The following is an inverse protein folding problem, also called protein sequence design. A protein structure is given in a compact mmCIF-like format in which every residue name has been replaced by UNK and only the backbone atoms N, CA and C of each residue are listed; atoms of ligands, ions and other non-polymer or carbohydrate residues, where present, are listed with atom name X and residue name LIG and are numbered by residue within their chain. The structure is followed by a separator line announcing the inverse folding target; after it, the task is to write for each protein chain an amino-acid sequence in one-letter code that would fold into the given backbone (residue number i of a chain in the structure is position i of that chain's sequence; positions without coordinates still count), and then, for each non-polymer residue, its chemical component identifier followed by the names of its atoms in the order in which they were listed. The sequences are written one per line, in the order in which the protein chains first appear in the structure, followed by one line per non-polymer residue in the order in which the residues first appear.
data_IF_245784592964
#
_entry.id   IF_245784592964
#
_cell.length_a   1.000
_cell.length_b   1.000
_cell.length_c   1.000
_cell.angle_alpha   90.00
_cell.angle_beta   90.00
_cell.angle_gamma   90.00
#
_symmetry.space_group_name_H-M   'P 1'
#
loop_
_entity.id
_entity.type
_entity.pdbx_description
1 polymer ?
#
# COMPACT_ATOMS: atom_id res chain seq x y z
N UNK A 1 -18.68 31.50 -4.59
CA UNK A 1 -18.45 29.88 -4.86
C UNK A 1 -17.23 29.60 -4.34
N UNK A 2 -17.45 28.29 -3.23
CA UNK A 2 -16.07 28.20 -2.73
C UNK A 2 -15.11 27.44 -3.39
N UNK A 3 -13.85 28.17 -3.09
CA UNK A 3 -12.80 27.55 -4.03
C UNK A 3 -12.64 26.54 -4.19
N UNK A 4 -12.02 25.71 -5.07
CA UNK A 4 -11.43 24.06 -5.79
C UNK A 4 -10.59 23.05 -4.57
N UNK A 5 -11.25 22.11 -4.04
CA UNK A 5 -9.76 21.55 -2.70
C UNK A 5 -8.48 21.44 -3.94
N UNK A 6 -7.60 21.96 -3.31
CA UNK A 6 -6.06 21.45 -3.88
C UNK A 6 -6.12 19.83 -3.37
N UNK A 7 -5.59 19.24 -4.47
CA UNK A 7 -5.36 17.52 -4.33
C UNK A 7 -4.16 17.62 -3.69
N UNK A 8 -4.44 16.68 -2.44
CA UNK A 8 -3.11 16.78 -1.86
C UNK A 8 -2.09 16.10 -1.80
N UNK A 9 -0.98 15.64 -2.52
CA UNK A 9 -0.22 15.16 -2.74
C UNK A 9 -0.41 14.07 -1.76
N UNK A 10 -0.06 12.56 -2.36
CA UNK A 10 0.21 11.04 -1.86
C UNK A 10 1.03 11.51 -0.68
N UNK A 11 0.40 11.03 0.76
CA UNK A 11 1.32 10.74 1.90
C UNK A 11 1.87 11.67 2.36
N UNK A 12 1.42 13.10 2.30
CA UNK A 12 2.22 14.00 2.58
C UNK A 12 2.36 14.41 4.61
N UNK A 13 1.49 13.53 5.20
CA UNK A 13 1.95 13.56 6.56
C UNK A 13 2.96 12.10 6.67
N UNK A 14 3.51 12.40 8.03
CA UNK A 14 4.42 11.42 8.83
C UNK A 14 3.51 10.48 9.71
N UNK A 15 3.56 9.81 9.65
CA UNK A 15 3.04 8.38 10.52
C UNK A 15 3.53 9.14 12.06
N UNK A 16 4.15 9.86 12.70
CA UNK A 16 3.92 10.45 13.87
C UNK A 16 2.62 11.35 14.35
N UNK A 17 2.66 12.35 13.50
CA UNK A 17 1.63 13.08 13.34
C UNK A 17 -0.08 12.43 12.94
N UNK A 18 -0.22 11.71 12.30
CA UNK A 18 -0.90 11.03 12.45
C UNK A 18 -1.53 9.85 13.74
N UNK A 19 -0.45 9.47 14.67
CA UNK A 19 -0.58 8.90 15.41
C UNK A 19 -1.05 9.65 17.03
N UNK A 20 -0.24 10.80 16.85
CA UNK A 20 -0.72 12.18 17.66
C UNK A 20 -2.17 12.66 17.59
N UNK A 21 -2.12 12.47 16.29
CA UNK A 21 -3.95 12.84 15.81
C UNK A 21 -4.83 11.90 16.30
N UNK A 22 -4.55 10.46 16.37
CA UNK A 22 -5.45 9.25 16.62
C UNK A 22 -5.60 9.29 17.98
N UNK A 23 -4.24 9.42 19.15
CA UNK A 23 -4.21 9.43 20.28
C UNK A 23 -5.17 10.79 21.11
N UNK A 24 -5.55 11.68 19.99
CA UNK A 24 -5.97 13.15 20.58
C UNK A 24 -7.49 12.90 20.27
N UNK A 25 -7.62 12.44 19.54
CA UNK A 25 -9.59 12.26 19.30
C UNK A 25 -9.59 10.64 19.94
N UNK A 26 -9.24 9.64 20.31
CA UNK A 26 -9.45 8.54 21.40
C UNK A 26 -9.11 8.84 22.70
N UNK A 27 -8.75 9.93 23.17
CA UNK A 27 -8.33 10.63 24.26
C UNK A 27 -9.37 11.78 24.40
N UNK A 28 -10.60 11.96 23.43
CA UNK A 28 -11.56 12.96 23.63
C UNK A 28 -11.34 14.03 23.69
N UNK A 29 -9.67 14.65 23.51
CA UNK A 29 -9.08 15.85 23.61
C UNK A 29 -9.77 16.89 22.68
N UNK A 30 -9.97 15.94 21.15
CA UNK A 30 -10.29 16.98 19.91
C UNK A 30 -11.46 16.27 18.84
N UNK A 31 -12.22 16.59 18.39
CA UNK A 31 -13.35 16.28 17.45
C UNK A 31 -12.23 15.74 16.58
N UNK A 32 -12.97 14.51 15.51
CA UNK A 32 -11.58 14.43 14.40
C UNK A 32 -11.39 15.41 13.48
N UNK A 33 -12.35 16.22 13.04
CA UNK A 33 -11.66 17.29 11.74
C UNK A 33 -10.93 18.46 12.99
N UNK A 34 -10.93 18.73 14.00
CA UNK A 34 -10.23 19.63 15.04
C UNK A 34 -8.42 19.32 14.93
N UNK A 35 -9.10 18.00 15.26
CA UNK A 35 -7.41 16.94 15.14
C UNK A 35 -6.44 17.17 13.92
N UNK A 36 -7.41 16.58 13.15
CA UNK A 36 -6.90 16.55 11.66
C UNK A 36 -6.09 17.85 11.20
N UNK A 37 -6.95 18.82 11.30
CA UNK A 37 -6.74 20.69 10.90
C UNK A 37 -5.67 20.88 12.10
N UNK A 38 -5.27 20.11 13.61
CA UNK A 38 -4.11 20.30 13.91
C UNK A 38 -2.82 19.78 13.65
N UNK A 39 -3.21 18.23 13.38
CA UNK A 39 -2.12 17.81 12.66
C UNK A 39 -1.60 17.89 11.48
N UNK A 40 -1.96 18.27 10.74
CA UNK A 40 -2.04 18.46 9.12
C UNK A 40 -2.28 17.24 8.73
N UNK A 41 -3.24 16.51 8.78
CA UNK A 41 -3.56 15.04 8.46
C UNK A 41 -5.13 15.16 7.77
N UNK A 42 -5.22 13.73 6.33
CA UNK A 42 -6.66 14.40 6.00
C UNK A 42 -7.41 13.72 7.14
N UNK A 43 -9.15 14.62 6.84
CA UNK A 43 -9.71 13.97 7.94
C UNK A 43 -10.44 12.57 7.63
N UNK A 44 -10.70 12.03 6.64
CA UNK A 44 -10.83 10.83 5.71
C UNK A 44 -9.99 9.88 6.53
N UNK A 45 -8.96 10.13 6.43
CA UNK A 45 -7.58 9.45 6.73
C UNK A 45 -7.76 8.79 8.05
N UNK A 46 -7.60 9.97 9.18
CA UNK A 46 -7.88 10.29 10.61
C UNK A 46 -9.23 9.06 11.30
N UNK A 47 -10.38 9.78 10.27
CA UNK A 47 -11.57 9.00 10.55
C UNK A 47 -11.60 7.30 10.02
N UNK A 48 -11.38 7.05 8.65
CA UNK A 48 -11.06 5.85 9.22
C UNK A 48 -9.99 5.31 10.04
N UNK A 49 -9.31 5.60 10.02
CA UNK A 49 -8.28 4.66 11.70
C UNK A 49 -8.94 4.82 12.93
N UNK A 50 -9.91 5.84 13.79
CA UNK A 50 -10.72 5.42 14.61
C UNK A 50 -11.83 4.69 14.37
N UNK A 51 -12.43 4.69 12.94
CA UNK A 51 -13.44 3.72 13.15
C UNK A 51 -13.08 2.27 12.79
N UNK A 52 -11.40 2.19 12.95
CA UNK A 52 -11.05 0.49 12.62
C UNK A 52 -10.95 -0.04 11.23
N UNK A 53 -11.42 0.78 10.82
CA UNK A 53 -10.74 0.47 8.89
C UNK A 53 -9.73 -0.13 8.95
N UNK A 54 -8.55 0.66 9.38
CA UNK A 54 -7.68 0.74 8.84
C UNK A 54 -6.72 0.58 10.57
N UNK A 55 -6.01 -0.50 10.25
CA UNK A 55 -5.27 -0.52 11.46
C UNK A 55 -3.92 0.76 11.18
N UNK A 56 -3.69 1.10 12.81
CA UNK A 56 -2.52 2.47 13.00
C UNK A 56 -1.33 2.18 12.11
N UNK A 57 -0.73 1.25 12.03
CA UNK A 57 0.60 0.66 11.82
C UNK A 57 0.76 -0.19 10.30
N UNK A 58 -0.89 0.12 9.76
CA UNK A 58 -0.92 -0.34 8.23
C UNK A 58 -0.78 0.43 7.06
N UNK A 59 0.32 0.57 6.74
CA UNK A 59 0.74 1.66 5.44
C UNK A 59 0.32 0.73 4.15
N UNK A 60 -0.12 -0.06 4.08
CA UNK A 60 0.46 -1.05 2.37
C UNK A 60 -0.30 0.02 1.38
N UNK A 61 0.63 -0.15 0.64
CA UNK A 61 -0.17 0.10 -0.89
C UNK A 61 -0.62 -0.91 -1.41
N UNK A 62 -1.39 -1.09 -2.40
CA UNK A 62 -1.96 -2.18 -2.95
C UNK A 62 -2.84 -3.23 -2.61
N UNK A 63 -3.54 -4.06 -3.14
CA UNK A 63 -4.50 -4.85 -2.28
C UNK A 63 -4.71 -5.23 -1.18
N UNK A 64 -5.35 -4.81 -0.22
CA UNK A 64 -5.41 -5.98 0.85
C UNK A 64 -5.14 -7.21 1.14
N UNK A 65 -5.41 -8.21 0.22
CA UNK A 65 -5.30 -9.62 0.07
C UNK A 65 -3.60 -9.48 -0.91
N UNK A 66 -2.61 -10.26 -0.48
CA UNK A 66 -1.34 -9.83 -0.97
C UNK A 66 -1.83 -11.45 -1.67
N UNK A 67 -1.57 -11.43 -3.23
CA UNK A 67 -1.54 -12.54 -4.46
C UNK A 67 -1.10 -13.64 -3.83
N UNK A 68 0.49 -12.99 -3.98
CA UNK A 68 1.60 -14.14 -3.30
C UNK A 68 1.65 -14.54 -1.98
N UNK A 69 1.87 -15.06 -1.29
CA UNK A 69 2.68 -15.55 0.32
C UNK A 69 3.70 -14.71 0.50
N UNK A 70 4.63 -13.95 1.66
CA UNK A 70 5.63 -13.64 1.66
C UNK A 70 7.11 -14.10 1.20
N UNK A 71 6.73 -15.53 1.60
CA UNK A 71 7.88 -17.08 1.03
C UNK A 71 7.94 -16.92 -0.08
N UNK A 72 6.51 -16.75 -0.81
CA UNK A 72 6.54 -16.69 -2.50
C UNK A 72 7.13 -15.48 -3.03
N UNK A 73 7.04 -14.32 -2.35
CA UNK A 73 7.59 -13.06 -3.02
C UNK A 73 9.23 -13.06 -2.90
N UNK A 74 9.27 -13.41 -1.07
CA UNK A 74 10.52 -13.57 -1.40
C UNK A 74 11.93 -14.40 -2.02
N UNK A 75 11.26 -15.68 -2.94
CA UNK A 75 11.82 -16.69 -3.74
C UNK A 75 11.50 -15.74 -4.94
N UNK A 76 10.25 -15.12 -5.25
CA UNK A 76 10.38 -14.76 -6.70
C UNK A 76 11.70 -13.06 -6.77
N UNK A 77 12.17 -12.59 -5.84
CA UNK A 77 12.97 -11.55 -5.66
C UNK A 77 14.33 -12.21 -5.71
N UNK A 78 14.55 -13.28 -4.52
CA UNK A 78 15.64 -13.93 -5.41
C UNK A 78 15.70 -14.68 -6.71
N UNK A 79 14.57 -14.64 -7.34
CA UNK A 79 15.18 -15.14 -8.87
C UNK A 79 15.29 -13.81 -9.31
N UNK A 80 14.85 -12.45 -9.41
CA UNK A 80 15.26 -11.50 -9.97
C UNK A 80 16.39 -11.03 -9.76
N UNK A 81 17.15 -11.16 -8.08
CA UNK A 81 18.19 -10.22 -8.27
C UNK A 81 19.57 -11.45 -9.19
N UNK A 82 19.20 -12.68 -9.33
CA UNK A 82 19.94 -13.63 -10.39
C UNK A 82 20.19 -13.16 -11.21
N UNK A 83 18.91 -13.05 -11.94
CA UNK A 83 18.61 -12.88 -13.34
C UNK A 83 19.56 -11.03 -13.10
N UNK A 84 19.30 -10.13 -12.41
CA UNK A 84 19.88 -9.01 -12.59
C UNK A 84 21.45 -9.39 -12.52
N UNK A 85 22.03 -10.22 -11.95
CA UNK A 85 23.39 -10.29 -11.84
C UNK A 85 23.65 -11.47 -12.78
N UNK A 86 22.95 -11.73 -13.79
CA UNK A 86 22.91 -12.35 -14.71
C UNK A 86 23.33 -11.31 -16.30
N UNK A 87 23.09 -10.31 -15.87
CA UNK A 87 22.80 -9.34 -17.30
C UNK A 87 21.68 -9.07 -17.71
N UNK A 88 20.81 -10.32 -16.93
CA UNK A 88 19.36 -9.60 -17.58
C UNK A 88 18.53 -8.92 -16.29
N UNK A 89 18.58 -7.09 -16.90
CA UNK A 89 17.60 -6.23 -16.37
C UNK A 89 16.12 -6.54 -16.60
N UNK A 90 15.08 -6.68 -15.03
CA UNK A 90 14.00 -6.66 -15.76
C UNK A 90 13.32 -5.43 -15.86
N UNK A 91 12.66 -5.72 -16.50
CA UNK A 91 11.66 -4.23 -16.43
C UNK A 91 10.70 -3.76 -15.44
N UNK A 92 10.03 -2.95 -14.93
CA UNK A 92 8.56 -2.21 -13.68
C UNK A 92 7.94 -3.06 -14.73
N UNK A 93 7.28 -3.21 -15.84
CA UNK A 93 6.56 -3.82 -16.05
C UNK A 93 6.53 -5.56 -16.94
N UNK A 94 7.31 -6.13 -16.60
CA UNK A 94 7.81 -7.29 -16.95
C UNK A 94 7.95 -8.28 -15.62
N UNK A 95 8.37 -8.07 -14.32
CA UNK A 95 7.62 -8.16 -13.18
C UNK A 95 6.27 -8.52 -12.77
N UNK A 96 5.79 -8.19 -12.67
CA UNK A 96 4.20 -8.32 -12.84
C UNK A 96 3.89 -9.72 -14.01
N UNK A 97 4.08 -9.81 -14.86
CA UNK A 97 4.37 -10.77 -15.60
C UNK A 97 4.84 -12.04 -15.54
N UNK A 98 6.31 -12.06 -15.09
CA UNK A 98 6.92 -13.05 -14.13
C UNK A 98 6.11 -13.36 -13.04
N UNK A 99 5.95 -12.76 -12.01
CA UNK A 99 4.83 -12.95 -11.00
C UNK A 99 3.72 -13.45 -11.55
N UNK A 100 2.92 -13.16 -12.32
CA UNK A 100 1.85 -14.06 -12.62
C UNK A 100 2.20 -15.82 -12.87
N UNK A 101 3.25 -15.60 -14.04
CA UNK A 101 3.66 -16.95 -14.28
C UNK A 101 3.64 -17.86 -12.67
N UNK A 102 4.31 -17.28 -12.01
CA UNK A 102 4.79 -18.15 -10.97
C UNK A 102 3.45 -18.70 -9.84
N UNK A 103 2.56 -16.84 -10.05
CA UNK A 103 1.54 -17.41 -9.53
C UNK A 103 0.64 -18.82 -9.60
N UNK A 104 0.53 -18.87 -11.70
CA UNK A 104 0.10 -20.08 -12.43
C UNK A 104 0.63 -21.24 -11.41
N UNK A 105 2.22 -21.44 -11.74
CA UNK A 105 2.99 -22.78 -11.60
C UNK A 105 2.46 -22.86 -10.04
N UNK A 106 2.38 -22.36 -8.89
CA UNK A 106 2.25 -22.49 -8.08
C UNK A 106 0.43 -23.07 -7.16
N UNK A 107 -0.06 -23.24 -8.84
CA UNK A 107 -1.10 -23.15 -8.88
C UNK A 107 -2.51 -22.28 -7.60
N UNK A 108 -2.00 -21.23 -7.41
CA UNK A 108 -2.73 -20.13 -7.04
C UNK A 108 -3.45 -19.48 -7.62
N UNK A 109 -3.55 -19.62 -8.97
CA UNK A 109 -4.29 -18.95 -10.19
C UNK A 109 -4.72 -19.70 -11.14
N UNK A 110 -5.89 -19.66 -11.73
CA UNK A 110 -5.75 -20.10 -13.37
C UNK A 110 -5.35 -19.39 -14.44
N UNK A 111 -4.84 -19.95 -15.66
CA UNK A 111 -4.50 -19.27 -16.77
C UNK A 111 -5.58 -17.81 -17.15
N UNK A 112 -6.65 -18.08 -16.87
CA UNK A 112 -7.98 -17.62 -17.43
C UNK A 112 -7.93 -15.90 -16.89
N UNK A 113 -7.41 -16.09 -15.34
CA UNK A 113 -6.59 -14.73 -14.63
C UNK A 113 -6.17 -13.69 -15.30
N UNK A 114 -6.59 -11.70 -15.33
CA UNK A 114 -5.70 -11.19 -15.64
C UNK A 114 -4.25 -11.29 -14.84
N UNK A 115 -3.09 -10.73 -15.92
CA UNK A 115 -2.02 -10.76 -15.50
C UNK A 115 -2.16 -9.81 -14.32
N UNK A 116 -1.17 -9.51 -13.48
CA UNK A 116 -1.07 -8.89 -12.43
C UNK A 116 -0.54 -7.21 -12.09
N UNK A 117 -1.14 -6.26 -12.34
CA UNK A 117 -0.65 -5.15 -12.63
C UNK A 117 0.58 -4.64 -11.52
N UNK A 118 0.68 -3.10 -12.53
CA UNK A 118 1.63 -2.38 -11.65
C UNK A 118 1.43 -2.37 -10.41
N UNK A 119 -0.35 -2.33 -9.92
CA UNK A 119 -0.41 -1.39 -8.49
C UNK A 119 -0.72 -3.16 -7.75
N UNK A 120 -0.33 -4.27 -7.53
CA UNK A 120 0.26 -5.41 -6.89
C UNK A 120 1.77 -5.40 -6.91
N UNK A 121 3.02 -4.86 -7.60
CA UNK A 121 3.89 -4.35 -7.75
C UNK A 121 4.26 -3.71 -6.69
N UNK A 122 3.41 -2.13 -6.77
CA UNK A 122 3.86 -1.06 -6.01
C UNK A 122 3.21 -1.59 -4.25
N UNK A 123 2.74 -2.46 -4.35
CA UNK A 123 2.54 -3.02 -2.73
C UNK A 123 3.31 -4.28 -1.90
N UNK A 124 3.91 -5.07 -3.27
CA UNK A 124 4.67 -6.27 -3.01
C UNK A 124 6.19 -5.62 -2.17
N UNK A 125 6.84 -4.63 -2.54
CA UNK A 125 7.81 -4.14 -2.06
C UNK A 125 7.52 -3.31 -0.55
#
# INVERSE_FOLDING_TARGET
IPPPKKKSKFRQYSPIRLIHAYLAVKGKWASVSKAAVQYNVPTQTLRDRVKGKVKLEKVTMGPAAPLLRQEEEATLVSHLKAMSSFGYGSTRKEVPNMASDYAIQLRNRTKQQKPLTLKWFRGCI
#
